data_IF_373677285779
#
_entry.id   IF_373677285779
#
_cell.length_a   1.000
_cell.length_b   1.000
_cell.length_c   1.000
_cell.angle_alpha   90.00
_cell.angle_beta   90.00
_cell.angle_gamma   90.00
#
_symmetry.space_group_name_H-M   'P 1'
#
loop_
_entity.id
_entity.type
_entity.pdbx_description
1 polymer ?
#
# COMPACT_ATOMS: atom_id res chain seq x y z
N UNK A 1 15.09 26.65 -7.83
CA UNK A 1 15.43 25.56 -6.81
C UNK A 1 13.66 24.98 -6.28
N UNK A 2 13.07 25.89 -5.61
CA UNK A 2 11.82 25.52 -4.96
C UNK A 2 11.02 25.06 -5.71
N UNK A 3 10.26 25.54 -7.34
CA UNK A 3 9.05 25.44 -8.16
C UNK A 3 9.98 23.86 -8.86
N UNK A 4 10.88 23.72 -8.67
CA UNK A 4 11.69 22.12 -9.42
C UNK A 4 11.11 21.18 -8.54
N UNK A 5 11.60 22.00 -7.18
CA UNK A 5 11.15 20.62 -5.79
C UNK A 5 9.62 20.21 -5.61
N UNK A 6 8.35 21.30 -6.07
CA UNK A 6 7.28 21.11 -5.93
C UNK A 6 6.47 19.86 -7.37
N UNK A 7 7.65 20.67 -8.55
CA UNK A 7 7.44 19.52 -9.00
C UNK A 7 7.98 18.48 -9.19
N UNK A 8 9.20 17.95 -8.47
CA UNK A 8 9.28 16.84 -8.69
C UNK A 8 8.64 15.93 -7.46
N UNK A 9 7.94 16.74 -6.31
CA UNK A 9 7.19 16.28 -5.22
C UNK A 9 5.84 15.72 -6.30
N UNK A 10 5.22 16.40 -7.06
CA UNK A 10 3.74 16.02 -7.55
C UNK A 10 4.18 14.85 -8.75
N UNK A 11 5.19 14.72 -9.35
CA UNK A 11 5.60 13.49 -10.16
C UNK A 11 5.46 11.98 -9.08
N UNK A 12 6.31 12.26 -7.79
CA UNK A 12 6.76 11.46 -6.59
C UNK A 12 5.40 10.68 -6.26
N UNK A 13 4.57 11.79 -6.03
CA UNK A 13 2.97 11.69 -5.99
C UNK A 13 2.49 10.51 -6.92
N UNK A 14 2.25 11.16 -7.66
CA UNK A 14 1.83 10.27 -9.18
C UNK A 14 2.13 9.01 -9.56
N UNK A 15 3.37 8.46 -8.87
CA UNK A 15 4.21 7.21 -8.90
C UNK A 15 3.63 6.38 -7.83
N UNK A 16 3.78 7.50 -6.83
CA UNK A 16 3.18 6.47 -5.65
C UNK A 16 2.00 5.82 -5.34
N UNK A 17 1.34 6.69 -6.23
CA UNK A 17 -0.40 6.38 -6.51
C UNK A 17 -0.52 5.47 -7.50
N UNK A 18 -0.13 5.33 -8.40
CA UNK A 18 0.13 4.08 -9.55
C UNK A 18 0.63 2.74 -8.47
N UNK A 19 1.52 3.18 -7.56
CA UNK A 19 2.05 1.98 -6.83
C UNK A 19 1.20 1.24 -5.73
N UNK A 20 0.56 2.21 -5.54
CA UNK A 20 -0.82 2.04 -4.43
C UNK A 20 -1.61 1.36 -4.91
N UNK A 21 -2.00 1.82 -6.24
CA UNK A 21 -3.24 0.92 -6.50
C UNK A 21 -2.83 -0.61 -7.12
N UNK A 22 -1.82 -0.84 -7.43
CA UNK A 22 -0.89 -2.50 -8.03
C UNK A 22 -1.09 -3.02 -6.46
N UNK A 23 -0.73 -2.38 -5.29
CA UNK A 23 -0.35 -3.24 -4.26
C UNK A 23 -2.05 -3.46 -3.55
N UNK A 24 -2.91 -2.46 -4.08
CA UNK A 24 -4.26 -2.81 -3.85
C UNK A 24 -4.86 -3.84 -4.69
N UNK A 25 -4.54 -3.89 -5.72
CA UNK A 25 -4.57 -5.45 -6.71
C UNK A 25 -4.15 -6.54 -6.18
N UNK A 26 -2.86 -6.76 -6.03
CA UNK A 26 -2.02 -7.80 -4.96
C UNK A 26 -2.71 -8.22 -3.72
N UNK A 27 -2.80 -6.87 -2.95
CA UNK A 27 -3.88 -7.77 -1.25
C UNK A 27 -4.84 -7.68 -1.97
N UNK A 28 -5.69 -7.80 -2.57
CA UNK A 28 -6.81 -8.46 -2.82
C UNK A 28 -6.83 -9.51 -3.49
N UNK A 29 -5.82 -10.11 -4.59
CA UNK A 29 -5.83 -11.08 -5.15
C UNK A 29 -5.07 -12.43 -4.25
N UNK A 30 -4.28 -11.99 -2.67
CA UNK A 30 -4.32 -12.67 -1.46
C UNK A 30 -5.52 -12.62 -0.71
N UNK A 31 -6.43 -12.26 -0.89
CA UNK A 31 -7.90 -12.28 0.14
C UNK A 31 -7.80 -11.28 0.98
N UNK A 32 -7.48 -10.15 1.02
CA UNK A 32 -7.79 -9.18 2.08
C UNK A 32 -8.12 -8.11 1.03
N UNK A 33 -9.39 -7.44 2.11
CA UNK A 33 -10.02 -6.07 1.85
C UNK A 33 -9.01 -5.03 1.64
N UNK A 34 -9.06 -4.24 0.14
CA UNK A 34 -7.85 -3.67 -0.13
C UNK A 34 -8.22 -2.66 -1.00
N UNK A 35 -8.20 -1.52 -1.23
CA UNK A 35 -8.80 -0.65 -2.05
C UNK A 35 -8.00 1.01 -2.06
N UNK A 36 -7.93 1.36 -3.54
CA UNK A 36 -6.97 2.64 -3.72
C UNK A 36 -8.45 3.52 -4.63
N UNK A 37 -8.78 4.58 -3.82
CA UNK A 37 -8.91 5.35 -4.61
C UNK A 37 -8.09 7.10 -5.10
N UNK A 38 -8.52 7.05 -6.43
CA UNK A 38 -8.31 8.81 -6.75
C UNK A 38 -8.95 9.47 -6.42
N UNK A 39 -8.66 10.71 -5.63
CA UNK A 39 -9.98 12.32 -5.98
C UNK A 39 -9.36 12.75 -7.22
N UNK A 40 -9.90 13.58 -7.96
CA UNK A 40 -10.03 14.88 -8.92
C UNK A 40 -9.43 14.44 -10.11
N UNK A 41 -9.92 13.28 -10.69
CA UNK A 41 -9.45 12.78 -12.16
C UNK A 41 -8.20 12.86 -13.04
N UNK A 42 -6.89 13.48 -11.93
CA UNK A 42 -5.50 13.55 -11.89
C UNK A 42 -5.49 12.52 -10.91
N UNK A 43 -4.31 11.88 -10.99
CA UNK A 43 -3.25 11.03 -10.42
C UNK A 43 -2.45 11.97 -9.05
N UNK A 44 -2.91 13.02 -8.62
CA UNK A 44 -2.18 13.77 -7.55
C UNK A 44 -3.05 13.50 -6.19
N UNK A 45 -3.50 12.60 -5.79
CA UNK A 45 -4.14 12.09 -4.76
C UNK A 45 -4.87 10.52 -4.81
N UNK A 46 -4.22 9.90 -3.66
CA UNK A 46 -5.13 8.52 -3.37
C UNK A 46 -5.42 8.11 -1.69
N UNK A 47 -6.49 7.77 -1.81
CA UNK A 47 -6.66 6.95 0.04
C UNK A 47 -6.80 5.60 -0.46
N UNK A 48 -5.29 4.73 -0.08
CA UNK A 48 -5.32 3.57 0.04
C UNK A 48 -6.03 2.83 1.53
N UNK A 49 -6.77 2.00 1.41
CA UNK A 49 -6.85 1.27 2.81
C UNK A 49 -6.75 -0.21 2.48
N UNK A 50 -6.25 -1.25 3.54
CA UNK A 50 -6.31 -2.72 3.54
C UNK A 50 -7.69 -2.95 4.87
N UNK A 51 -8.16 -3.37 5.27
CA UNK A 51 -8.30 -4.11 6.23
C UNK A 51 -7.08 -6.20 6.18
N UNK A 52 -7.06 -5.61 7.47
CA UNK A 52 -6.28 -7.04 8.23
C UNK A 52 -6.60 -7.88 8.72
N UNK A 53 -8.09 -7.89 8.98
CA UNK A 53 -8.65 -8.93 10.01
C UNK A 53 -9.11 -8.07 11.47
N UNK A 54 -9.84 -8.52 12.13
CA UNK A 54 -10.36 -8.14 13.40
C UNK A 54 -10.63 -6.81 13.36
N UNK A 55 -11.24 -6.34 12.47
CA UNK A 55 -11.87 -4.66 12.75
C UNK A 55 -10.28 -4.06 12.79
N UNK A 56 -9.11 -4.50 12.32
CA UNK A 56 -8.18 -3.73 12.16
C UNK A 56 -8.05 -2.96 10.82
N UNK A 57 -7.78 -1.73 10.60
CA UNK A 57 -7.76 -0.86 9.01
C UNK A 57 -6.96 -0.07 9.02
N UNK A 58 -5.87 -0.43 7.59
CA UNK A 58 -4.90 0.48 7.63
C UNK A 58 -5.64 1.83 6.50
N UNK A 59 -5.12 2.89 6.64
CA UNK A 59 -5.39 4.18 5.64
C UNK A 59 -4.23 4.78 5.39
N UNK A 60 -3.80 5.46 4.48
CA UNK A 60 -2.46 5.40 4.12
C UNK A 60 -3.31 6.86 2.64
N UNK A 61 -2.98 7.81 2.88
CA UNK A 61 -3.47 8.89 2.12
C UNK A 61 -2.32 9.70 1.35
N UNK A 62 -2.37 10.18 0.26
CA UNK A 62 -1.06 10.89 -0.33
C UNK A 62 -2.10 12.45 -1.18
N UNK A 63 -1.07 12.88 -1.19
CA UNK A 63 -1.57 14.33 -2.03
C UNK A 63 -0.15 15.09 -2.54
N UNK A 64 -0.65 16.34 -2.91
CA UNK A 64 0.39 17.15 -2.98
C UNK A 64 0.81 18.37 -1.44
N UNK A 65 -0.26 18.33 -0.94
CA UNK A 65 -0.21 18.80 0.52
C UNK A 65 0.22 18.05 1.70
N UNK A 66 0.20 16.43 1.62
CA UNK A 66 0.92 15.80 2.32
C UNK A 66 0.87 14.25 2.12
N UNK A 67 1.26 13.39 3.41
CA UNK A 67 1.26 12.17 3.39
C UNK A 67 0.86 11.58 4.74
N UNK A 68 -0.02 10.74 4.83
CA UNK A 68 -0.40 9.92 6.04
C UNK A 68 -0.65 8.40 5.91
N UNK A 69 -0.27 7.82 7.43
CA UNK A 69 -0.48 6.15 7.80
C UNK A 69 -1.47 6.50 8.64
N UNK A 70 -2.41 5.92 8.82
CA UNK A 70 -3.27 5.54 10.01
C UNK A 70 -3.91 4.92 10.11
N UNK A 71 -3.64 3.70 11.33
CA UNK A 71 -3.92 2.73 11.88
C UNK A 71 -5.74 2.88 12.83
N UNK A 72 -6.09 2.00 12.47
CA UNK A 72 -7.79 1.64 13.37
C UNK A 72 -7.67 0.92 13.84
N UNK A 73 -8.32 0.51 15.01
CA UNK A 73 -9.05 -0.91 15.53
C UNK A 73 -10.61 -0.52 15.99
N UNK A 74 -11.36 -1.04 16.32
CA UNK A 74 -12.45 -0.97 16.79
C UNK A 74 -13.06 0.45 16.96
N UNK A 75 -13.11 1.11 15.66
CA UNK A 75 -13.20 2.85 15.36
C UNK A 75 -11.97 3.27 15.98
N UNK A 76 -10.96 2.89 16.86
CA UNK A 76 -10.19 3.91 17.68
C UNK A 76 -9.30 3.94 16.96
N UNK A 77 -8.64 5.48 16.33
CA UNK A 77 -6.75 5.48 15.74
C UNK A 77 -5.80 5.14 16.93
N UNK A 78 -5.20 4.44 16.32
CA UNK A 78 -4.47 3.62 17.74
C UNK A 78 -2.86 4.40 17.23
N UNK A 79 -2.72 4.67 15.75
CA UNK A 79 -1.26 5.38 15.36
C UNK A 79 -1.74 6.46 14.01
N UNK A 80 -1.07 7.32 14.05
CA UNK A 80 -0.73 8.29 13.21
C UNK A 80 0.13 8.99 12.69
N UNK A 81 1.20 8.68 11.76
CA UNK A 81 2.30 9.46 10.88
C UNK A 81 1.99 9.95 9.98
N UNK A 82 2.92 10.67 9.54
CA UNK A 82 3.05 11.88 8.54
C UNK A 82 4.23 11.78 7.86
N UNK A 83 4.94 11.94 6.60
CA UNK A 83 5.56 12.16 5.76
C UNK A 83 6.51 11.25 5.70
N UNK A 84 8.10 10.85 5.88
CA UNK A 84 8.82 9.52 6.02
C UNK A 84 8.71 8.94 6.89
N UNK A 85 7.75 8.65 8.21
CA UNK A 85 7.76 7.56 8.85
C UNK A 85 5.98 6.65 8.15
N UNK A 86 5.32 7.62 7.49
CA UNK A 86 3.91 6.94 6.86
C UNK A 86 4.87 5.80 5.92
N UNK A 87 5.82 6.83 4.79
CA UNK A 87 6.37 6.19 3.83
C UNK A 87 7.15 4.61 4.00
N UNK A 88 8.00 4.73 5.15
CA UNK A 88 8.40 3.59 6.17
C UNK A 88 7.58 2.82 6.20
N UNK A 89 6.38 2.90 6.86
CA UNK A 89 5.12 1.97 7.40
C UNK A 89 4.21 1.20 5.95
N UNK A 90 3.99 1.89 4.94
CA UNK A 90 4.02 1.31 3.73
C UNK A 90 4.83 0.64 3.20
N UNK A 91 6.21 0.88 2.95
CA UNK A 91 7.27 -0.39 3.03
C UNK A 91 7.59 -1.72 3.47
N UNK A 92 6.98 -1.43 4.86
CA UNK A 92 6.91 -2.45 5.35
C UNK A 92 5.65 -3.57 5.33
N UNK A 93 4.41 -2.58 4.69
CA UNK A 93 3.81 -3.69 3.94
C UNK A 93 3.48 -4.66 2.91
N UNK A 94 4.19 -3.63 1.93
CA UNK A 94 4.49 -4.21 1.01
C UNK A 94 5.81 -5.04 1.46
N UNK A 95 6.44 -5.11 2.03
CA UNK A 95 7.34 -6.27 2.58
C UNK A 95 6.45 -7.76 2.86
N UNK A 96 5.86 -7.49 3.79
CA UNK A 96 5.03 -8.88 4.11
C UNK A 96 4.08 -9.22 3.09
N UNK A 97 3.49 -8.55 2.02
CA UNK A 97 3.15 -8.88 0.73
C UNK A 97 4.03 -9.69 -0.27
N UNK A 98 5.54 -9.35 -0.51
CA UNK A 98 6.36 -9.84 -0.96
C UNK A 98 6.62 -11.44 -0.49
N UNK A 99 7.06 -11.14 1.40
CA UNK A 99 7.46 -12.53 1.60
C UNK A 99 6.29 -13.42 2.14
N UNK A 100 5.05 -13.29 1.86
CA UNK A 100 4.42 -14.15 1.56
C UNK A 100 4.25 -14.87 0.49
N UNK A 101 4.96 -14.04 -0.85
CA UNK A 101 4.91 -14.99 -2.19
C UNK A 101 6.39 -15.37 -2.11
N UNK A 102 6.66 -16.64 -1.41
CA UNK A 102 7.40 -17.45 -1.88
C UNK A 102 6.99 -18.69 -2.34
N UNK A 103 7.07 -18.97 -3.22
CA UNK A 103 6.79 -20.23 -3.73
C UNK A 103 7.66 -21.28 -2.86
N UNK A 104 6.47 -22.50 -2.24
CA UNK A 104 7.53 -23.18 -1.69
C UNK A 104 7.85 -24.25 -2.89
N UNK A 105 9.05 -24.75 -3.41
CA UNK A 105 9.42 -25.09 -4.20
C UNK A 105 9.58 -26.50 -3.52
N UNK A 106 8.81 -27.36 -3.34
CA UNK A 106 8.09 -28.29 -2.66
C UNK A 106 6.26 -28.73 -3.67
N UNK A 107 7.19 -29.90 -3.92
CA UNK A 107 5.98 -30.40 -4.79
C UNK A 107 5.89 -30.73 -6.32
N UNK A 108 6.04 -31.07 -7.43
CA UNK A 108 5.53 -32.79 -7.39
C UNK A 108 7.19 -33.18 -8.96
N UNK A 109 8.40 -33.44 -8.36
CA UNK A 109 8.66 -34.48 -9.47
C UNK A 109 9.26 -35.85 -8.68
N UNK A 110 8.09 -36.36 -8.30
CA UNK A 110 8.30 -37.86 -7.83
C UNK A 110 6.83 -38.20 -8.48
N UNK A 111 6.97 -39.00 -9.68
CA UNK A 111 5.92 -39.95 -10.00
C UNK A 111 6.90 -40.84 -10.90
N UNK A 112 7.14 -41.43 -10.26
CA UNK A 112 7.56 -42.76 -11.07
C UNK A 112 6.11 -43.60 -11.49
N UNK A 113 6.22 -44.31 -12.70
CA UNK A 113 5.77 -44.86 -13.44
C UNK A 113 5.93 -44.81 -14.94
N UNK A 114 6.48 -46.13 -15.56
CA UNK A 114 6.31 -47.32 -15.31
C UNK A 114 7.87 -48.10 -15.94
#
# INVERSE_FOLDING_TARGET
>A
MFVRLAEQHRQFVRDLVMNLQALATVLEGMGYLASCYTCGGQMNSASFMVSLGDDHLIRFLVSDYGITWTEMRDDRELMKLEGAEAIHQLQELANLVKFRIQPTESEKIASTRV
#
